data_IF_772847412774
#
_entry.id   IF_772847412774
#
_cell.length_a   1.000
_cell.length_b   1.000
_cell.length_c   1.000
_cell.angle_alpha   90.00
_cell.angle_beta   90.00
_cell.angle_gamma   90.00
#
_symmetry.space_group_name_H-M   'P 1'
#
loop_
_entity.id
_entity.type
_entity.pdbx_description
1 polymer ?
#
# COMPACT_ATOMS: atom_id res chain seq x y z
N UNK A 1 13.49 -11.27 10.76
CA UNK A 1 12.38 -10.55 11.59
C UNK A 1 11.24 -10.63 10.34
N UNK A 2 11.58 -9.80 9.38
CA UNK A 2 10.88 -9.33 7.58
C UNK A 2 10.42 -11.06 7.65
N UNK A 3 11.23 -12.19 7.52
CA UNK A 3 11.01 -13.40 6.68
C UNK A 3 9.70 -13.64 7.93
N UNK A 4 9.89 -13.29 9.20
CA UNK A 4 8.74 -13.63 10.17
C UNK A 4 7.20 -13.10 10.05
N UNK A 5 7.52 -12.21 9.62
CA UNK A 5 6.23 -10.73 9.56
C UNK A 5 5.41 -11.14 8.35
N UNK A 6 6.24 -11.63 7.60
CA UNK A 6 5.47 -12.16 5.73
C UNK A 6 5.17 -13.24 6.33
N UNK A 7 5.92 -14.04 7.05
CA UNK A 7 5.02 -15.66 6.93
C UNK A 7 3.90 -15.22 8.27
N UNK A 8 3.64 -14.72 8.76
CA UNK A 8 2.50 -14.66 9.94
C UNK A 8 1.65 -13.65 8.80
N UNK A 9 1.64 -12.95 8.01
CA UNK A 9 1.01 -12.59 6.97
C UNK A 9 0.18 -13.19 6.00
N UNK A 10 1.06 -14.24 5.37
CA UNK A 10 0.74 -15.22 4.60
C UNK A 10 -0.46 -16.41 5.14
N UNK A 11 0.30 -16.66 6.72
CA UNK A 11 -0.64 -17.46 7.33
C UNK A 11 -1.70 -17.21 7.20
N UNK A 12 -2.39 -15.60 7.83
CA UNK A 12 -3.29 -14.78 8.43
C UNK A 12 -4.33 -14.89 6.94
N UNK A 13 -3.84 -14.56 5.73
CA UNK A 13 -4.39 -14.76 4.04
C UNK A 13 -4.80 -16.07 4.15
N UNK A 14 -3.97 -16.80 4.05
CA UNK A 14 -4.63 -18.59 4.01
C UNK A 14 -5.53 -19.07 4.80
N UNK A 15 -5.50 -18.45 5.75
CA UNK A 15 -6.78 -18.70 6.56
C UNK A 15 -7.86 -18.19 6.60
N UNK A 16 -8.17 -16.51 6.73
CA UNK A 16 -8.83 -16.06 6.00
C UNK A 16 -9.43 -16.08 5.00
N UNK A 17 -8.80 -16.61 3.91
CA UNK A 17 -9.05 -16.98 2.69
C UNK A 17 -10.50 -18.47 1.98
N UNK A 18 -10.29 -19.42 3.40
CA UNK A 18 -10.89 -20.20 3.22
C UNK A 18 -12.02 -20.44 3.93
N UNK A 19 -12.90 -21.84 4.25
CA UNK A 19 -14.23 -22.43 4.72
C UNK A 19 -15.10 -21.36 5.48
N UNK A 20 -14.98 -20.75 6.44
CA UNK A 20 -15.96 -19.87 6.69
C UNK A 20 -15.75 -18.55 5.93
N UNK A 21 -14.75 -18.01 5.62
CA UNK A 21 -14.67 -16.61 5.46
C UNK A 21 -14.36 -16.58 3.75
N UNK A 22 -14.42 -17.80 3.02
CA UNK A 22 -14.49 -17.85 1.47
C UNK A 22 -15.37 -17.08 1.12
N UNK A 23 -16.63 -16.77 1.20
CA UNK A 23 -17.68 -15.89 0.79
C UNK A 23 -17.22 -14.20 0.94
N UNK A 24 -16.49 -13.81 2.06
CA UNK A 24 -16.54 -12.23 2.07
C UNK A 24 -14.89 -12.30 1.63
N UNK A 25 -14.12 -13.22 1.61
CA UNK A 25 -12.82 -13.25 0.50
C UNK A 25 -13.03 -12.67 -1.10
N UNK A 26 -14.44 -13.91 -1.37
CA UNK A 26 -14.53 -13.36 -2.80
C UNK A 26 -15.16 -12.14 -3.26
N UNK A 27 -16.04 -12.08 -1.89
CA UNK A 27 -16.72 -10.64 -2.32
C UNK A 27 -15.28 -9.42 -2.15
N UNK A 28 -14.77 -9.43 -1.11
CA UNK A 28 -13.69 -8.38 -1.20
C UNK A 28 -12.68 -8.31 -2.77
N UNK A 29 -12.55 -9.76 -3.06
CA UNK A 29 -11.95 -10.25 -4.15
C UNK A 29 -12.27 -8.89 -5.58
N UNK A 30 -13.96 -9.37 -5.46
CA UNK A 30 -14.74 -8.92 -6.53
C UNK A 30 -14.82 -7.43 -6.86
N UNK A 31 -14.58 -6.69 -5.31
CA UNK A 31 -14.63 -5.21 -5.07
C UNK A 31 -13.25 -4.51 -5.33
N UNK A 32 -12.49 -5.15 -4.67
CA UNK A 32 -11.01 -4.37 -5.18
C UNK A 32 -10.33 -4.26 -6.20
N UNK A 33 -10.88 -5.59 -7.17
CA UNK A 33 -10.69 -5.12 -8.73
C UNK A 33 -11.65 -4.68 -9.69
N UNK A 34 -13.20 -4.82 -8.79
CA UNK A 34 -14.04 -3.34 -9.27
C UNK A 34 -13.55 -2.64 -9.56
N UNK A 35 -13.03 -1.82 -8.32
CA UNK A 35 -12.16 -0.27 -8.20
C UNK A 35 -10.63 -0.72 -8.89
N UNK A 36 -9.97 -0.93 -9.01
CA UNK A 36 -8.46 -1.19 -9.16
C UNK A 36 -8.03 -1.54 -10.70
N UNK A 37 -9.41 -2.12 -11.19
CA UNK A 37 -9.64 -2.53 -12.96
C UNK A 37 -9.08 -4.17 -12.96
N UNK A 38 -9.38 -5.17 -13.95
CA UNK A 38 -9.85 -6.44 -13.86
C UNK A 38 -8.04 -6.92 -13.62
N UNK A 39 -7.74 -7.84 -12.77
CA UNK A 39 -6.49 -9.05 -13.02
C UNK A 39 -6.20 -9.88 -14.21
N UNK A 40 -5.23 -10.63 -14.44
CA UNK A 40 -4.93 -11.62 -15.15
C UNK A 40 -3.54 -12.29 -15.04
N UNK A 41 -3.40 -13.39 -14.47
CA UNK A 41 -2.16 -14.23 -14.34
C UNK A 41 -0.99 -14.01 -15.23
N UNK A 42 -1.32 -13.85 -16.15
CA UNK A 42 -0.32 -13.56 -17.60
C UNK A 42 0.57 -12.22 -17.43
N UNK A 43 -0.03 -11.55 -16.25
CA UNK A 43 0.13 -10.25 -16.57
C UNK A 43 1.65 -9.85 -15.48
N UNK A 44 2.93 -9.64 -15.96
CA UNK A 44 4.12 -9.09 -15.31
C UNK A 44 3.61 -8.52 -13.46
N UNK A 45 2.08 -7.97 -13.51
CA UNK A 45 2.10 -7.14 -12.16
C UNK A 45 1.11 -8.28 -11.52
N UNK A 46 1.08 -9.15 -12.28
CA UNK A 46 -0.25 -9.82 -11.11
C UNK A 46 -0.10 -10.22 -9.88
N UNK A 47 1.38 -10.74 -9.97
CA UNK A 47 2.38 -11.13 -8.00
C UNK A 47 2.00 -9.46 -7.24
N UNK A 48 2.26 -8.61 -7.54
CA UNK A 48 2.16 -7.45 -7.17
C UNK A 48 0.72 -6.75 -6.83
N UNK A 49 -0.25 -7.16 -7.54
CA UNK A 49 -1.61 -6.44 -7.62
C UNK A 49 -2.29 -7.48 -6.73
N UNK A 50 -1.92 -8.91 -6.53
CA UNK A 50 -2.34 -9.37 -5.60
C UNK A 50 -2.06 -9.28 -4.09
N UNK A 51 -0.81 -8.80 -4.06
CA UNK A 51 -0.28 -8.49 -2.54
C UNK A 51 -1.32 -7.32 -2.12
N UNK A 52 -1.11 -6.55 -3.26
CA UNK A 52 -2.08 -5.37 -2.80
C UNK A 52 -3.29 -5.42 -2.32
N UNK A 53 -4.02 -6.53 -2.80
CA UNK A 53 -5.24 -6.99 -2.80
C UNK A 53 -5.58 -7.42 -1.39
N UNK A 54 -4.44 -8.75 -1.15
CA UNK A 54 -4.55 -9.25 0.25
C UNK A 54 -4.30 -8.75 1.49
N UNK A 55 -3.65 -7.49 1.36
CA UNK A 55 -3.09 -5.96 2.25
C UNK A 55 -4.13 -5.36 1.90
N UNK A 56 -5.04 -5.06 1.26
CA UNK A 56 -6.69 -4.58 1.16
C UNK A 56 -7.30 -4.92 2.20
N UNK A 57 -7.68 -6.70 1.61
CA UNK A 57 -8.56 -7.45 2.24
C UNK A 57 -8.73 -7.73 3.85
N UNK A 58 -7.37 -7.69 3.97
CA UNK A 58 -6.44 -7.75 5.55
C UNK A 58 -6.73 -6.64 6.16
N UNK A 59 -6.64 -5.32 5.85
CA UNK A 59 -6.61 -4.04 6.77
C UNK A 59 -7.82 -3.25 6.88
N UNK A 60 -8.46 -3.20 5.30
CA UNK A 60 -9.32 -2.36 5.14
C UNK A 60 -10.75 -3.09 4.58
N UNK A 61 -10.95 -4.20 4.21
CA UNK A 61 -12.16 -4.35 4.07
C UNK A 61 -12.92 -4.78 5.35
N UNK A 62 -13.82 -3.69 5.30
CA UNK A 62 -14.82 -3.72 6.38
C UNK A 62 -15.46 -4.42 7.18
N UNK A 63 -15.91 -6.04 6.00
CA UNK A 63 -17.38 -6.60 6.21
C UNK A 63 -16.30 -7.69 7.42
N UNK A 64 -14.76 -7.99 7.04
CA UNK A 64 -14.01 -9.48 6.77
C UNK A 64 -13.99 -9.63 8.44
N UNK A 65 -13.58 -8.62 9.41
CA UNK A 65 -13.65 -8.81 10.77
C UNK A 65 -11.89 -9.20 11.36
N UNK A 66 -11.29 -9.25 9.91
CA UNK A 66 -10.08 -10.28 9.70
C UNK A 66 -8.65 -9.65 10.47
N UNK A 67 -8.97 -8.29 10.53
CA UNK A 67 -8.08 -7.70 11.46
C UNK A 67 -8.30 -7.95 12.64
N UNK A 68 -9.39 -7.39 13.26
CA UNK A 68 -9.93 -7.52 14.35
C UNK A 68 -10.02 -8.89 15.34
N UNK A 69 -10.24 -9.96 14.45
CA UNK A 69 -10.07 -11.34 15.02
C UNK A 69 -8.39 -11.96 15.04
N UNK A 70 -7.80 -11.62 13.95
CA UNK A 70 -6.18 -12.07 13.81
C UNK A 70 -5.28 -11.03 14.90
N UNK A 71 -5.25 -9.64 14.98
CA UNK A 71 -4.98 -8.82 16.16
C UNK A 71 -5.00 -9.40 17.53
N UNK A 72 -5.78 -10.17 17.79
CA UNK A 72 -6.32 -10.79 19.09
C UNK A 72 -5.31 -11.72 19.30
N UNK A 73 -4.90 -12.60 18.29
CA UNK A 73 -3.94 -13.33 18.22
C UNK A 73 -1.92 -13.10 17.89
N UNK A 74 -2.16 -12.07 17.24
CA UNK A 74 -1.18 -11.08 16.91
C UNK A 74 -1.19 -9.64 16.80
N UNK A 75 -0.68 -9.02 18.13
CA UNK A 75 -1.18 -8.04 17.76
C UNK A 75 -0.11 -6.73 16.66
N UNK A 76 0.87 -7.30 16.56
CA UNK A 76 1.72 -6.49 15.44
C UNK A 76 0.96 -6.22 13.98
N UNK A 77 -0.29 -6.46 13.72
CA UNK A 77 -0.81 -6.12 12.64
C UNK A 77 -1.68 -4.79 13.26
N UNK A 78 -1.97 -4.72 14.77
CA UNK A 78 -3.03 -3.41 14.81
C UNK A 78 -2.32 -2.08 14.83
N UNK A 79 -1.17 -1.66 14.51
CA UNK A 79 -0.42 -0.43 14.45
C UNK A 79 0.24 -0.59 12.80
N UNK A 80 -0.45 0.13 12.36
CA UNK A 80 -0.38 0.06 10.43
C UNK A 80 -0.19 1.53 10.09
N UNK A 81 0.49 1.97 8.93
CA UNK A 81 -0.11 3.05 8.24
C UNK A 81 -0.13 2.75 6.95
N UNK A 82 -0.97 2.98 6.08
CA UNK A 82 -1.46 3.57 4.90
C UNK A 82 -1.23 4.58 4.62
N UNK A 83 -0.48 5.09 3.13
CA UNK A 83 -0.21 5.88 2.62
C UNK A 83 0.77 6.16 1.23
N UNK A 84 1.21 7.27 1.20
CA UNK A 84 2.08 7.68 -0.13
C UNK A 84 3.22 8.44 0.47
N UNK A 85 4.03 7.98 0.10
CA UNK A 85 5.29 8.41 0.46
C UNK A 85 6.65 8.78 -0.27
N UNK A 86 7.45 9.14 -0.13
CA UNK A 86 8.74 9.57 -0.35
C UNK A 86 9.82 9.12 0.05
N UNK A 87 10.82 8.28 -0.49
CA UNK A 87 11.99 8.05 -0.09
C UNK A 87 13.46 8.63 -0.26
N UNK A 88 13.18 9.38 0.78
CA UNK A 88 15.03 10.64 1.34
C UNK A 88 16.05 10.12 1.11
N UNK A 89 16.21 8.66 0.87
CA UNK A 89 17.63 8.31 1.34
C UNK A 89 17.77 8.26 2.88
N UNK A 90 19.27 8.05 3.40
CA UNK A 90 19.95 7.31 4.28
C UNK A 90 19.93 8.86 5.52
N UNK A 91 19.35 8.21 6.77
CA UNK A 91 19.34 9.54 7.47
C UNK A 91 21.13 9.39 7.82
N UNK A 92 21.53 10.27 8.82
CA UNK A 92 23.19 10.07 9.54
C UNK A 92 23.36 8.71 10.27
N UNK A 93 22.53 8.42 10.73
CA UNK A 93 22.33 6.76 11.21
C UNK A 93 22.27 5.77 10.17
N UNK A 94 22.49 5.76 9.10
CA UNK A 94 22.46 4.93 7.50
C UNK A 94 21.35 4.24 7.47
N UNK A 95 19.99 4.85 8.26
CA UNK A 95 18.86 3.95 7.81
C UNK A 95 17.96 4.70 7.01
N UNK A 96 17.36 3.65 6.58
CA UNK A 96 16.53 4.63 5.45
C UNK A 96 15.48 4.77 5.66
N UNK A 97 14.94 6.44 5.21
CA UNK A 97 13.92 7.44 5.96
C UNK A 97 12.72 7.49 4.52
N UNK A 98 11.45 7.43 4.73
CA UNK A 98 10.39 7.92 4.29
C UNK A 98 9.56 9.06 4.64
N UNK A 99 9.15 9.66 3.84
CA UNK A 99 7.97 11.07 4.18
C UNK A 99 6.97 10.97 3.45
N UNK A 100 6.24 10.91 4.54
CA UNK A 100 4.72 10.55 4.26
C UNK A 100 3.97 12.17 3.44
N UNK A 101 3.02 12.02 2.17
CA UNK A 101 2.75 13.16 1.46
C UNK A 101 1.23 13.70 2.27
N UNK A 102 0.68 12.79 3.19
CA UNK A 102 -0.53 13.41 3.66
C UNK A 102 0.09 13.92 5.00
N UNK A 103 0.02 13.01 6.02
CA UNK A 103 0.43 13.45 7.51
C UNK A 103 1.85 13.81 7.60
N UNK A 104 2.69 13.96 6.80
CA UNK A 104 4.00 14.98 6.72
C UNK A 104 5.10 13.65 7.80
N UNK A 105 4.62 13.15 8.77
CA UNK A 105 5.31 12.00 9.13
C UNK A 105 6.77 11.35 8.48
N UNK A 106 7.84 11.07 8.93
CA UNK A 106 8.86 10.54 8.99
C UNK A 106 8.89 9.08 9.39
N UNK A 107 8.69 7.72 8.27
CA UNK A 107 9.10 6.47 8.74
C UNK A 107 10.46 6.26 8.72
N UNK A 108 11.02 5.63 9.45
CA UNK A 108 12.36 4.54 9.59
C UNK A 108 12.39 3.50 9.39
N UNK A 109 13.16 2.78 8.74
CA UNK A 109 13.65 1.14 8.38
C UNK A 109 14.50 1.27 9.62
N UNK A 110 14.39 -0.32 9.95
CA UNK A 110 15.68 -1.03 10.24
C UNK A 110 17.01 -0.64 9.89
N UNK A 111 18.24 -0.59 10.71
CA UNK A 111 19.11 -0.43 9.76
C UNK A 111 19.91 -1.74 8.77
N UNK A 112 20.08 -1.53 7.52
CA UNK A 112 20.91 -2.28 6.64
C UNK A 112 19.52 -2.86 6.11
N UNK A 113 17.82 -2.42 6.07
CA UNK A 113 16.50 -2.89 5.72
C UNK A 113 16.37 -1.69 4.65
N UNK A 114 16.27 -2.04 2.95
CA UNK A 114 15.64 -1.07 2.15
C UNK A 114 14.94 -2.88 0.78
N UNK A 115 13.76 -1.75 0.93
CA UNK A 115 13.43 -2.88 -0.38
C UNK A 115 14.21 -2.75 -1.40
N UNK A 116 14.40 -3.79 -2.37
CA UNK A 116 15.14 -4.23 -3.35
C UNK A 116 14.64 -3.11 -4.79
N UNK A 117 15.16 -2.41 -5.28
CA UNK A 117 14.10 -1.25 -6.90
C UNK A 117 13.74 -0.23 -6.15
N UNK A 118 14.16 0.41 -4.48
CA UNK A 118 13.63 2.13 -4.60
C UNK A 118 15.00 2.73 -4.32
N UNK A 119 14.85 3.68 -4.84
CA UNK A 119 15.86 4.52 -5.08
C UNK A 119 15.33 5.88 -4.71
N UNK A 120 16.53 7.07 -4.10
CA UNK A 120 16.43 8.48 -3.46
C UNK A 120 15.37 9.13 -4.79
N UNK A 121 14.06 9.57 -4.27
CA UNK A 121 13.46 10.29 -4.66
C UNK A 121 11.94 9.85 -4.97
N UNK A 122 12.04 8.54 -5.37
CA UNK A 122 11.09 7.42 -5.61
C UNK A 122 9.57 7.85 -4.50
N UNK A 123 8.66 7.81 -5.01
CA UNK A 123 7.40 7.60 -4.65
C UNK A 123 6.49 6.59 -4.55
N UNK A 124 6.46 5.77 -3.44
CA UNK A 124 5.35 4.92 -3.22
C UNK A 124 4.50 4.83 -2.78
N UNK A 125 3.41 4.14 -2.96
CA UNK A 125 1.89 3.81 -1.97
C UNK A 125 2.59 2.10 -1.52
N UNK A 126 1.72 2.25 -0.18
CA UNK A 126 2.09 0.96 0.61
C UNK A 126 1.58 1.22 2.01
N UNK A 127 1.50 -0.21 2.29
CA UNK A 127 1.64 -0.10 4.19
C UNK A 127 2.79 -0.31 5.27
N UNK A 128 3.16 0.39 6.27
CA UNK A 128 3.58 -0.22 6.88
C UNK A 128 3.42 -0.70 8.23
N UNK A 129 3.84 -1.78 8.71
CA UNK A 129 3.91 -1.97 9.84
C UNK A 129 4.91 -1.23 11.02
N UNK A 130 4.13 -0.73 12.19
CA UNK A 130 5.23 -0.13 13.08
C UNK A 130 5.61 -1.51 13.95
N UNK A 131 7.36 -1.09 13.92
CA UNK A 131 7.71 -2.23 14.90
C UNK A 131 8.61 -1.72 16.36
N UNK A 132 8.82 -1.81 17.28
CA UNK A 132 10.03 -0.99 18.29
C UNK A 132 11.07 -0.11 17.50
N UNK A 133 11.66 -0.61 16.59
CA UNK A 133 12.88 -0.15 16.09
C UNK A 133 13.07 0.33 14.60
N UNK A 134 11.85 0.68 14.14
CA UNK A 134 11.48 1.09 12.64
C UNK A 134 9.99 0.67 12.57
N UNK A 135 10.00 0.51 11.16
CA UNK A 135 8.92 0.09 9.91
C UNK A 135 9.11 -0.65 9.16
N UNK A 136 8.25 -1.77 8.94
CA UNK A 136 8.62 -2.75 7.75
C UNK A 136 7.32 -2.60 6.65
N UNK A 137 7.99 -2.52 5.31
CA UNK A 137 7.11 -2.16 4.26
C UNK A 137 6.74 -3.83 3.78
N UNK A 138 5.16 -3.86 3.77
CA UNK A 138 4.43 -4.55 2.97
C UNK A 138 4.54 -4.92 1.98
N UNK A 139 4.83 -6.19 1.11
CA UNK A 139 4.87 -6.44 -0.33
C UNK A 139 4.12 -5.77 -1.90
N UNK A 140 2.50 -5.49 -1.31
CA UNK A 140 2.01 -4.96 -1.89
C UNK A 140 1.97 -3.69 -2.56
N UNK A 141 3.09 -3.04 -1.85
CA UNK A 141 3.24 -1.56 -2.54
C UNK A 141 3.91 -1.63 -3.99
N UNK A 142 3.65 -0.48 -4.54
CA UNK A 142 4.13 0.06 -5.55
C UNK A 142 4.83 1.17 -6.15
N UNK A 143 5.83 1.71 -7.06
CA UNK A 143 6.56 2.37 -7.15
C UNK A 143 5.97 3.45 -7.91
N UNK A 144 5.44 4.60 -8.13
CA UNK A 144 5.14 5.58 -9.17
C UNK A 144 5.87 6.38 -9.83
N UNK A 145 5.59 6.69 -11.02
CA UNK A 145 6.76 7.54 -12.06
C UNK A 145 6.88 8.97 -11.14
N UNK A 146 8.42 8.94 -11.37
CA UNK A 146 8.75 10.45 -10.55
C UNK A 146 7.79 11.65 -11.40
N UNK A 147 7.50 11.68 -12.27
CA UNK A 147 6.70 12.76 -13.32
C UNK A 147 5.06 13.34 -12.47
N UNK A 148 4.93 12.59 -11.82
CA UNK A 148 3.30 12.76 -11.15
C UNK A 148 3.49 13.23 -9.73
N UNK A 149 4.96 13.73 -8.91
CA UNK A 149 5.00 13.98 -7.91
C UNK A 149 4.75 15.04 -7.55
N UNK A 150 4.59 16.07 -8.20
CA UNK A 150 3.79 17.28 -7.71
C UNK A 150 2.25 17.66 -7.62
N UNK A 151 1.60 16.73 -8.45
CA UNK A 151 0.39 16.23 -8.84
C UNK A 151 0.04 15.66 -7.63
N UNK A 152 0.55 14.67 -6.93
CA UNK A 152 0.44 13.43 -6.14
C UNK A 152 0.55 14.28 -4.61
N UNK A 153 1.85 15.33 -4.87
CA UNK A 153 1.74 16.28 -3.11
C UNK A 153 0.56 17.31 -3.39
N UNK A 154 0.06 17.70 -4.63
CA UNK A 154 -0.95 18.51 -4.25
C UNK A 154 -2.36 18.04 -3.58
N UNK A 155 -2.49 16.69 -4.43
CA UNK A 155 -3.93 15.92 -3.82
C UNK A 155 -3.65 15.62 -2.73
N UNK A 156 -2.59 15.05 -2.42
CA UNK A 156 -2.23 14.47 -1.00
C UNK A 156 -2.57 15.75 0.44
N UNK A 157 -2.26 17.22 -0.12
CA UNK A 157 -2.41 17.92 0.55
C UNK A 157 -3.91 18.23 0.70
N UNK A 158 -4.46 18.74 -0.07
CA UNK A 158 -6.07 18.43 -0.27
C UNK A 158 -6.91 17.42 0.59
N UNK A 159 -5.98 16.11 0.28
CA UNK A 159 -6.81 14.98 1.45
C UNK A 159 -6.59 15.19 3.24
N UNK A 160 -5.50 15.73 3.61
CA UNK A 160 -5.21 16.17 4.35
C UNK A 160 -5.66 17.29 4.94
N UNK A 161 -6.36 18.02 4.45
CA UNK A 161 -6.89 18.94 4.89
C UNK A 161 -8.70 18.47 5.26
N UNK A 162 -9.22 17.43 4.46
CA UNK A 162 -10.31 16.96 4.84
C UNK A 162 -10.37 15.99 5.86
N UNK A 163 -9.44 15.56 6.52
CA UNK A 163 -9.02 14.58 7.82
C UNK A 163 -10.09 13.72 7.84
N UNK A 164 -10.10 12.95 7.33
CA UNK A 164 -11.41 11.44 6.76
C UNK A 164 -10.36 10.50 6.49
N UNK A 165 -10.38 9.06 7.01
CA UNK A 165 -9.96 7.94 6.79
C UNK A 165 -10.52 7.38 5.71
N UNK A 166 -11.58 7.30 5.21
CA UNK A 166 -12.72 7.12 4.03
C UNK A 166 -11.86 7.48 2.93
N UNK A 167 -12.04 9.07 3.05
CA UNK A 167 -11.40 9.75 1.84
C UNK A 167 -9.74 9.54 1.21
N UNK A 168 -9.34 9.31 2.47
CA UNK A 168 -7.83 8.80 2.28
C UNK A 168 -8.06 7.59 1.55
N UNK A 169 -8.47 6.71 1.84
CA UNK A 169 -8.49 5.52 1.11
C UNK A 169 -9.16 5.33 0.08
N UNK A 170 -10.12 6.00 -0.55
CA UNK A 170 -10.92 6.59 -1.42
C UNK A 170 -9.74 6.92 -2.64
N UNK A 171 -8.88 7.89 -1.98
CA UNK A 171 -7.48 8.79 -2.73
C UNK A 171 -6.78 7.41 -3.21
N UNK A 172 -6.38 6.43 -2.13
CA UNK A 172 -5.15 5.28 -2.41
C UNK A 172 -5.30 4.47 -3.25
N UNK A 173 -6.55 3.97 -3.11
CA UNK A 173 -7.55 3.35 -4.17
C UNK A 173 -7.72 3.84 -5.77
N UNK A 174 -7.42 4.97 -5.73
CA UNK A 174 -7.89 5.71 -6.66
C UNK A 174 -6.53 5.54 -7.35
N UNK A 175 -5.22 6.22 -6.71
CA UNK A 175 -4.04 6.32 -7.20
C UNK A 175 -3.49 4.80 -7.36
N UNK A 176 -3.94 3.57 -7.25
CA UNK A 176 -3.71 2.31 -7.47
C UNK A 176 -4.17 1.98 -8.69
N UNK A 177 -5.47 2.61 -8.92
CA UNK A 177 -6.39 2.85 -10.08
C UNK A 177 -5.33 3.59 -11.73
N UNK A 178 -5.33 4.13 -11.54
CA UNK A 178 -4.63 5.02 -11.87
C UNK A 178 -3.00 4.37 -12.45
N UNK A 179 -2.41 3.96 -11.46
CA UNK A 179 -0.77 3.20 -11.87
C UNK A 179 -1.61 2.04 -12.20
N UNK A 180 -2.15 1.18 -12.47
CA UNK A 180 -2.63 -0.02 -13.27
C UNK A 180 -3.00 0.56 -14.84
N UNK A 181 -4.05 1.48 -14.65
CA UNK A 181 -3.95 2.14 -16.24
C UNK A 181 -2.85 2.72 -16.80
N UNK A 182 -1.43 3.55 -16.06
CA UNK A 182 -0.46 3.78 -16.47
C UNK A 182 0.14 2.31 -16.67
N UNK A 183 0.34 1.30 -16.34
CA UNK A 183 0.89 0.37 -16.56
C UNK A 183 0.55 0.07 -17.81
N UNK A 184 -0.81 -0.01 -18.27
CA UNK A 184 -1.16 -0.73 -19.36
C UNK A 184 -0.68 0.53 -20.91
N UNK A 185 -0.76 1.93 -20.49
CA UNK A 185 -0.30 2.95 -21.24
C UNK A 185 0.55 3.30 -21.08
N UNK A 186 1.88 2.37 -21.00
CA UNK A 186 3.25 3.28 -19.98
C UNK A 186 4.09 4.36 -21.30
N UNK A 187 3.26 4.15 -22.37
CA UNK A 187 3.89 5.16 -23.54
C UNK A 187 3.58 6.46 -23.68
N UNK A 188 2.24 6.32 -22.86
CA UNK A 188 1.67 8.14 -22.38
C UNK A 188 2.72 8.74 -21.57
N UNK A 189 2.50 9.75 -21.66
CA UNK A 189 3.28 10.94 -20.02
C UNK A 189 1.83 10.05 -19.21
N UNK A 190 2.46 9.70 -17.54
CA UNK A 190 1.80 9.86 -16.69
C UNK A 190 0.94 10.92 -16.07
N UNK A 191 1.86 12.18 -16.21
CA UNK A 191 0.68 13.16 -15.74
C UNK A 191 -0.65 13.04 -17.12
N UNK A 192 -0.70 13.00 -17.94
CA UNK A 192 -1.76 12.96 -18.77
C UNK A 192 -2.73 11.67 -18.26
N UNK A 193 -2.34 10.69 -17.19
CA UNK A 193 -3.07 9.69 -17.10
C UNK A 193 -3.80 10.13 -15.29
N UNK A 194 -2.78 10.55 -14.75
CA UNK A 194 -2.72 11.17 -13.05
C UNK A 194 -3.88 12.30 -13.22
N UNK A 195 -4.88 12.25 -13.61
CA UNK A 195 -5.62 13.41 -13.40
C UNK A 195 -6.89 13.14 -12.29
N UNK A 196 -7.08 14.24 -11.59
CA UNK A 196 -8.17 14.22 -10.61
C UNK A 196 -8.71 15.34 -10.95
N UNK A 197 -10.25 15.13 -10.86
CA UNK A 197 -11.18 16.20 -10.96
C UNK A 197 -11.09 17.39 -10.23
N UNK A 198 -11.61 18.52 -11.15
CA UNK A 198 -11.93 19.15 -9.83
C UNK A 198 -12.44 19.50 -8.37
#
# INVERSE_FOLDING_TARGET
METKIREDFDKAIFNYSKDNFKKDYLKAKDEFFGITGSIHQDHEDFEQRMNSFYEWYFFSFNESKVLKNYTEVNPLFKDFKYSIYEYNGKNFRGRAAFKDFISKEKLIFPKNILPLGITKGDIIVGRFINLEDGHYLLPGFFILPGKVRSILKRESRRIAKINDDDKKEEFLLKIETLYNRWRRYNHLDPAKIFVYGP
#
